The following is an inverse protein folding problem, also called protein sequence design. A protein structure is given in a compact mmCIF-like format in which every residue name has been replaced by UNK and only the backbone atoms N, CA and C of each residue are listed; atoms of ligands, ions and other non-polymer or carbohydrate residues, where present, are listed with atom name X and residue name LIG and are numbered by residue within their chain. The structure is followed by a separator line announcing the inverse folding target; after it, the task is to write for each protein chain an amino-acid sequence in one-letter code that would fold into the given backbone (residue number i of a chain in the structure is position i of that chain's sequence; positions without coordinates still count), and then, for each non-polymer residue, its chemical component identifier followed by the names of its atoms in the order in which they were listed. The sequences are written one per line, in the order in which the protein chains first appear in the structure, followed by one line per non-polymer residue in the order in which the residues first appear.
data_IF_220317593359
#
_entry.id   IF_220317593359
#
_cell.length_a   1.000
_cell.length_b   1.000
_cell.length_c   1.000
_cell.angle_alpha   90.00
_cell.angle_beta   90.00
_cell.angle_gamma   90.00
#
_symmetry.space_group_name_H-M   'P 1'
#
loop_
_entity.id
_entity.type
_entity.pdbx_description
1 polymer ?
#
# COMPACT_ATOMS: atom_id res chain seq x y z
N UNK A 1 21.31 26.51 3.66
CA UNK A 1 21.41 25.52 4.79
C UNK A 1 20.60 24.20 4.49
N UNK A 2 20.80 23.24 4.94
CA UNK A 2 20.19 22.15 4.97
C UNK A 2 19.05 22.01 5.82
N UNK A 3 17.88 22.20 6.15
CA UNK A 3 16.62 21.49 6.76
C UNK A 3 16.51 19.98 7.25
N UNK A 4 16.97 19.57 8.13
CA UNK A 4 17.09 18.31 8.82
C UNK A 4 15.17 18.08 9.29
N UNK A 5 14.75 17.41 8.94
CA UNK A 5 13.36 16.96 9.86
C UNK A 5 13.25 15.53 10.18
N UNK A 6 12.78 15.33 11.41
CA UNK A 6 12.47 14.04 11.55
C UNK A 6 11.28 13.38 11.12
N UNK A 7 10.96 12.50 10.52
CA UNK A 7 9.71 12.14 10.30
C UNK A 7 9.04 11.51 11.24
N UNK A 8 8.23 11.31 11.77
CA UNK A 8 7.06 10.52 12.44
C UNK A 8 7.04 9.35 12.68
N UNK A 9 6.81 8.85 11.10
CA UNK A 9 6.53 7.64 11.05
C UNK A 9 8.04 7.09 9.67
N UNK A 10 8.06 5.92 9.70
CA UNK A 10 9.46 4.80 8.88
C UNK A 10 8.63 5.47 7.42
N UNK A 11 9.55 6.00 6.26
CA UNK A 11 9.69 6.04 4.97
C UNK A 11 8.88 4.78 4.49
N UNK A 12 7.46 4.79 4.15
CA UNK A 12 7.26 3.65 2.92
C UNK A 12 7.15 3.65 1.75
N UNK A 13 7.87 2.50 1.28
CA UNK A 13 8.15 2.21 0.09
C UNK A 13 7.15 2.21 -1.32
N UNK A 14 5.72 1.86 -0.26
CA UNK A 14 4.69 1.26 -1.35
C UNK A 14 3.76 2.09 -0.56
N UNK A 15 2.45 2.82 -0.88
CA UNK A 15 1.25 3.29 -0.47
C UNK A 15 0.35 2.55 -1.27
N UNK A 16 -0.93 1.84 -1.11
CA UNK A 16 -2.35 1.63 -1.67
C UNK A 16 -2.90 2.39 -0.98
N UNK A 17 -4.14 2.83 -1.54
CA UNK A 17 -5.22 3.32 -1.04
C UNK A 17 -6.20 3.31 -1.28
N UNK A 18 -7.02 1.93 -1.18
CA UNK A 18 -8.30 1.50 -1.20
C UNK A 18 -9.65 2.45 -0.71
N UNK A 19 -10.35 3.50 -1.65
CA UNK A 19 -11.10 4.27 -1.41
C UNK A 19 -12.42 3.95 -0.92
N UNK A 20 -13.27 2.52 -1.71
CA UNK A 20 -13.76 2.20 -0.99
C UNK A 20 -13.90 0.61 -0.43
N UNK A 21 -13.52 0.63 0.88
CA UNK A 21 -13.11 -0.72 1.41
C UNK A 21 -14.10 -1.46 2.07
N UNK A 22 -15.72 -0.62 2.02
CA UNK A 22 -16.60 -1.26 2.52
C UNK A 22 -17.51 -2.04 1.46
N UNK A 23 -17.46 -1.31 -0.07
CA UNK A 23 -17.83 -1.91 -1.43
C UNK A 23 -17.16 -2.99 -1.02
N UNK A 24 -15.52 -3.44 -0.90
CA UNK A 24 -15.17 -4.63 -1.43
C UNK A 24 -15.54 -5.77 -0.96
N UNK A 25 -15.73 -5.44 0.98
CA UNK A 25 -16.36 -6.60 1.52
C UNK A 25 -17.99 -6.68 1.02
N UNK A 26 -18.54 -5.66 0.78
CA UNK A 26 -19.80 -5.95 0.25
C UNK A 26 -20.00 -7.02 -0.86
N UNK A 27 -19.18 -6.38 -1.90
CA UNK A 27 -19.38 -7.39 -2.81
C UNK A 27 -18.57 -8.53 -3.02
N UNK A 28 -18.10 -9.08 -1.78
CA UNK A 28 -17.88 -10.64 -1.76
C UNK A 28 -16.48 -10.88 -2.63
N UNK A 29 -15.66 -9.64 -2.56
CA UNK A 29 -14.21 -10.31 -2.96
C UNK A 29 -13.41 -10.33 -1.72
N UNK A 30 -12.87 -11.58 -1.75
CA UNK A 30 -12.13 -12.44 -0.83
C UNK A 30 -10.52 -11.79 -1.41
N UNK A 31 -10.40 -11.30 -2.30
CA UNK A 31 -9.15 -10.44 -2.42
C UNK A 31 -8.93 -9.29 -3.30
N UNK A 32 -8.07 -8.50 -2.50
CA UNK A 32 -7.53 -7.40 -3.57
C UNK A 32 -6.07 -7.45 -4.19
N UNK A 33 -5.88 -7.46 -5.10
CA UNK A 33 -4.68 -7.12 -5.58
C UNK A 33 -4.40 -5.43 -5.81
N UNK A 34 -2.76 -5.76 -5.11
CA UNK A 34 -2.03 -4.16 -5.25
C UNK A 34 -1.54 -3.70 -6.36
N UNK A 35 -1.51 -4.81 -7.67
CA UNK A 35 -0.53 -4.67 -8.69
C UNK A 35 0.94 -4.76 -8.29
N UNK A 36 1.72 -5.18 -9.21
CA UNK A 36 2.73 -4.87 -8.92
C UNK A 36 3.76 -3.38 -8.56
N UNK A 37 4.58 -3.59 -7.48
CA UNK A 37 5.15 -2.45 -7.63
C UNK A 37 6.87 -2.96 -7.49
N UNK A 38 7.86 -1.18 -7.07
CA UNK A 38 8.76 -2.16 -6.70
C UNK A 38 9.09 -1.48 -5.25
N UNK A 39 10.28 -2.39 -4.83
CA UNK A 39 10.60 -2.09 -3.30
C UNK A 39 12.10 -2.82 -3.27
N UNK A 40 12.63 -1.55 -2.89
CA UNK A 40 14.15 -2.39 -2.01
C UNK A 40 14.77 -3.14 -3.71
N UNK A 41 14.86 -2.37 -4.71
CA UNK A 41 15.19 -2.93 -6.10
C UNK A 41 14.54 -4.18 -6.47
N UNK A 42 13.39 -4.58 -5.67
CA UNK A 42 12.87 -6.07 -6.56
C UNK A 42 11.00 -5.80 -6.71
N UNK A 43 10.58 -6.36 -7.68
CA UNK A 43 9.22 -6.46 -7.77
C UNK A 43 8.59 -7.12 -6.90
N UNK A 44 7.56 -6.18 -6.58
CA UNK A 44 6.54 -6.99 -5.71
C UNK A 44 5.22 -6.95 -5.96
N UNK A 45 4.42 -7.86 -5.53
CA UNK A 45 2.75 -7.52 -5.29
C UNK A 45 2.17 -8.35 -4.12
N UNK A 46 1.43 -7.19 -3.55
CA UNK A 46 0.40 -7.79 -2.33
C UNK A 46 -0.64 -8.32 -2.89
N UNK A 47 -1.33 -9.42 -2.02
CA UNK A 47 -2.52 -10.05 -1.96
C UNK A 47 -3.53 -9.37 -0.50
N UNK A 48 -4.16 -8.43 -0.44
CA UNK A 48 -4.99 -7.85 0.69
C UNK A 48 -6.19 -8.71 0.74
N UNK A 49 -6.41 -9.52 2.07
CA UNK A 49 -7.86 -10.50 2.29
C UNK A 49 -8.71 -9.49 3.21
N UNK A 50 -9.81 -9.67 2.96
CA UNK A 50 -10.86 -8.79 3.15
C UNK A 50 -11.71 -10.29 4.23
#
# INVERSE_FOLDING_TARGET
AIKRTKRHFRPAHYLLKIQSCSLLCDTGVEKYDSGVFEASGHKWWALILF
#
